data_IF_008337031547
#
_entry.id   IF_008337031547
#
_cell.length_a   1.000
_cell.length_b   1.000
_cell.length_c   1.000
_cell.angle_alpha   90.00
_cell.angle_beta   90.00
_cell.angle_gamma   90.00
#
_symmetry.space_group_name_H-M   'P 1'
#
loop_
_entity.id
_entity.type
_entity.pdbx_description
1 polymer ?
#
# COMPACT_ATOMS: atom_id res chain seq x y z
N UNK A 1 -34.54 5.82 -17.90
CA UNK A 1 -34.13 5.19 -17.04
C UNK A 1 -32.92 4.10 -17.71
N UNK A 2 -31.68 4.64 -17.38
CA UNK A 2 -30.52 4.01 -17.83
C UNK A 2 -30.13 2.51 -17.28
N UNK A 3 -29.68 1.65 -18.17
CA UNK A 3 -28.80 0.50 -17.78
C UNK A 3 -28.07 0.44 -16.52
N UNK A 4 -28.08 -0.55 -15.46
CA UNK A 4 -26.69 -0.66 -14.57
C UNK A 4 -25.52 -0.63 -15.39
N UNK A 5 -24.20 -0.72 -15.55
CA UNK A 5 -23.27 -1.43 -15.24
C UNK A 5 -23.43 -3.56 -15.21
N UNK A 6 -24.09 -4.11 -14.43
CA UNK A 6 -24.37 -5.65 -14.10
C UNK A 6 -25.22 -5.61 -15.61
N UNK A 7 -26.07 -4.73 -15.91
CA UNK A 7 -26.98 -4.97 -17.05
C UNK A 7 -26.56 -4.86 -18.40
N UNK A 8 -24.94 -4.03 -18.52
CA UNK A 8 -24.52 -3.45 -19.65
C UNK A 8 -23.74 -4.84 -19.97
N UNK A 9 -23.06 -5.42 -19.01
CA UNK A 9 -22.69 -6.38 -19.80
C UNK A 9 -22.70 -7.69 -19.54
N UNK A 10 -24.33 -7.82 -19.49
CA UNK A 10 -25.11 -9.27 -19.46
C UNK A 10 -26.42 -8.63 -19.90
N UNK A 11 -26.69 -8.06 -20.82
CA UNK A 11 -28.14 -7.58 -21.52
C UNK A 11 -29.11 -8.44 -21.65
N UNK A 12 -30.31 -8.36 -21.16
CA UNK A 12 -31.35 -9.28 -21.70
C UNK A 12 -31.85 -8.81 -22.86
N UNK A 13 -32.91 -9.98 -23.69
CA UNK A 13 -33.37 -9.32 -24.90
C UNK A 13 -33.81 -7.77 -25.05
N UNK A 14 -35.11 -7.79 -23.88
CA UNK A 14 -35.45 -6.56 -23.82
C UNK A 14 -34.85 -5.05 -23.61
N UNK A 15 -33.19 -5.10 -22.93
CA UNK A 15 -32.43 -4.35 -22.53
C UNK A 15 -31.50 -4.33 -23.97
N UNK A 16 -30.83 -5.32 -24.79
CA UNK A 16 -30.59 -4.91 -26.04
C UNK A 16 -31.50 -3.88 -27.04
N UNK A 17 -32.83 -3.52 -26.97
CA UNK A 17 -33.67 -2.56 -27.18
C UNK A 17 -33.23 -1.37 -27.48
N UNK A 18 -33.14 -0.98 -25.54
CA UNK A 18 -32.75 -0.25 -24.94
C UNK A 18 -31.58 0.41 -25.39
N UNK A 19 -30.41 -0.64 -25.73
CA UNK A 19 -29.15 0.32 -25.77
C UNK A 19 -29.19 0.61 -27.31
N UNK A 20 -29.77 -0.31 -28.34
CA UNK A 20 -29.79 0.38 -29.33
C UNK A 20 -30.76 2.10 -29.70
N UNK A 21 -31.28 2.41 -28.53
CA UNK A 21 -32.06 3.53 -28.56
C UNK A 21 -31.53 4.43 -27.96
N UNK A 22 -30.57 3.92 -26.87
CA UNK A 22 -29.85 4.80 -25.69
C UNK A 22 -28.30 4.98 -26.32
N UNK A 23 -28.06 6.34 -26.68
CA UNK A 23 -27.01 6.88 -27.35
C UNK A 23 -25.80 6.60 -25.48
N UNK A 24 -26.15 7.01 -24.67
CA UNK A 24 -25.63 7.23 -23.26
C UNK A 24 -25.40 5.93 -22.63
N UNK A 25 -26.44 4.58 -22.94
CA UNK A 25 -25.92 3.35 -22.61
C UNK A 25 -25.09 2.93 -23.40
N UNK A 26 -25.27 2.79 -24.83
CA UNK A 26 -24.01 2.41 -25.74
C UNK A 26 -22.63 3.28 -25.66
N UNK A 27 -22.51 4.82 -25.26
CA UNK A 27 -21.07 4.98 -24.84
C UNK A 27 -20.51 4.26 -23.82
N UNK A 28 -21.66 4.26 -22.70
CA UNK A 28 -20.87 3.67 -21.76
C UNK A 28 -20.45 2.53 -21.64
N UNK A 29 -20.88 1.43 -22.51
CA UNK A 29 -21.09 -0.13 -23.31
C UNK A 29 -19.31 -0.34 -24.02
N UNK A 30 -19.55 1.07 -24.79
CA UNK A 30 -18.43 1.32 -25.54
C UNK A 30 -16.90 1.00 -24.81
N UNK A 31 -16.76 1.96 -23.58
CA UNK A 31 -16.22 2.48 -22.48
C UNK A 31 -15.52 1.11 -21.95
N UNK A 32 -16.60 0.53 -21.10
CA UNK A 32 -16.25 -0.71 -20.77
C UNK A 32 -15.76 -2.18 -21.34
N UNK A 33 -15.78 -2.21 -22.78
CA UNK A 33 -15.62 -3.22 -23.92
C UNK A 33 -13.84 -2.89 -23.89
N UNK A 34 -13.58 -1.54 -24.48
CA UNK A 34 -12.00 -0.66 -24.21
C UNK A 34 -11.13 -1.25 -22.92
N UNK A 35 -12.17 -0.82 -21.67
CA UNK A 35 -11.05 -1.15 -20.63
C UNK A 35 -10.93 -2.60 -20.62
N UNK A 36 -11.77 -3.41 -21.01
CA UNK A 36 -11.81 -4.90 -21.08
C UNK A 36 -11.03 -5.45 -22.01
N UNK A 37 -10.80 -4.62 -23.04
CA UNK A 37 -9.92 -5.24 -23.95
C UNK A 37 -8.14 -4.65 -23.52
N UNK A 38 -8.21 -3.79 -22.85
CA UNK A 38 -6.73 -3.19 -22.05
C UNK A 38 -6.40 -4.14 -21.18
N UNK A 39 -7.37 -5.08 -20.55
CA UNK A 39 -7.22 -5.40 -19.20
C UNK A 39 -6.94 -7.05 -19.85
N UNK A 40 -7.52 -7.31 -21.24
CA UNK A 40 -7.02 -8.71 -21.08
C UNK A 40 -5.79 -8.26 -22.32
N UNK A 41 -5.32 -7.36 -22.52
CA UNK A 41 -3.74 -6.85 -23.61
C UNK A 41 -3.02 -7.15 -21.89
N UNK A 42 -3.19 -7.02 -21.07
CA UNK A 42 -1.61 -6.90 -19.99
C UNK A 42 -1.41 -8.21 -19.83
N UNK A 43 0.01 -8.70 -20.06
CA UNK A 43 0.62 -9.99 -20.03
C UNK A 43 0.58 -10.68 -18.76
N UNK A 44 0.21 -11.65 -19.15
CA UNK A 44 -0.08 -12.35 -17.49
C UNK A 44 1.08 -12.70 -16.74
N UNK A 45 1.33 -11.93 -16.19
CA UNK A 45 2.24 -11.89 -15.24
C UNK A 45 2.54 -12.94 -13.97
N UNK A 46 2.71 -13.95 -14.30
CA UNK A 46 2.93 -15.03 -13.60
C UNK A 46 4.21 -15.00 -13.10
N UNK A 47 3.62 -14.79 -11.41
CA UNK A 47 4.71 -14.73 -10.32
C UNK A 47 5.78 -15.74 -10.15
N UNK A 48 7.21 -15.07 -10.71
CA UNK A 48 8.17 -15.87 -9.99
C UNK A 48 8.34 -17.29 -9.11
N UNK A 49 8.38 -18.63 -9.63
CA UNK A 49 8.71 -19.47 -8.54
C UNK A 49 9.32 -19.08 -7.07
N UNK A 50 10.28 -18.08 -7.72
CA UNK A 50 11.25 -17.68 -6.57
C UNK A 50 10.24 -16.85 -5.43
N UNK A 51 10.01 -15.78 -5.74
CA UNK A 51 8.56 -14.44 -5.16
C UNK A 51 7.71 -15.94 -4.24
N UNK A 52 7.58 -16.65 -4.71
CA UNK A 52 6.28 -17.60 -4.19
C UNK A 52 7.21 -18.43 -2.76
N UNK A 53 8.20 -18.75 -2.87
CA UNK A 53 9.00 -19.43 -2.19
C UNK A 53 9.65 -18.83 -0.88
N UNK A 54 9.58 -17.22 -1.25
CA UNK A 54 9.95 -16.42 -0.53
C UNK A 54 8.57 -15.74 0.51
N UNK A 55 7.67 -15.81 0.04
CA UNK A 55 6.37 -15.90 0.92
C UNK A 55 6.02 -16.69 1.52
N UNK A 56 6.27 -17.71 1.09
CA UNK A 56 5.88 -19.08 2.10
C UNK A 56 6.81 -19.53 3.15
N UNK A 57 8.49 -18.67 3.11
CA UNK A 57 9.27 -18.67 4.00
C UNK A 57 8.79 -17.81 5.16
N UNK A 58 8.18 -16.84 4.75
CA UNK A 58 7.48 -15.42 5.68
C UNK A 58 6.56 -15.80 6.31
N UNK A 59 5.88 -16.36 5.87
CA UNK A 59 4.38 -17.39 6.50
C UNK A 59 4.59 -18.17 7.83
N UNK A 60 5.61 -19.07 7.13
CA UNK A 60 6.26 -20.20 7.89
C UNK A 60 7.12 -19.45 9.46
N UNK A 61 7.97 -18.61 8.70
CA UNK A 61 8.85 -18.17 9.97
C UNK A 61 7.46 -17.45 11.01
N UNK A 62 6.50 -16.66 10.39
CA UNK A 62 5.67 -15.78 11.43
C UNK A 62 5.07 -17.12 12.43
N UNK A 63 4.61 -18.41 12.08
CA UNK A 63 3.78 -19.62 12.84
C UNK A 63 5.04 -19.80 13.51
N UNK A 64 5.92 -19.85 13.60
CA UNK A 64 7.22 -20.84 14.51
C UNK A 64 7.76 -19.50 16.24
N UNK A 65 6.88 -18.35 15.95
CA UNK A 65 7.14 -17.75 17.44
C UNK A 65 5.98 -18.02 17.93
N UNK A 66 4.42 -18.50 18.04
CA UNK A 66 3.79 -18.74 18.48
C UNK A 66 3.84 -19.77 19.75
N UNK A 67 4.42 -21.21 19.51
CA UNK A 67 4.33 -22.43 19.88
C UNK A 67 5.48 -22.72 20.71
N UNK A 68 7.08 -22.09 20.82
CA UNK A 68 7.88 -22.67 21.77
C UNK A 68 7.71 -22.23 23.27
N UNK A 69 6.75 -23.60 23.64
CA UNK A 69 6.71 -23.56 25.24
C UNK A 69 7.61 -25.31 25.14
N UNK A 70 8.96 -24.42 25.64
CA UNK A 70 9.61 -25.78 26.38
C UNK A 70 9.49 -26.12 27.10
N UNK A 71 9.36 -27.71 28.01
CA UNK A 71 9.33 -27.94 29.08
C UNK A 71 10.69 -28.05 30.24
N UNK A 72 11.01 -26.64 30.84
CA UNK A 72 12.13 -27.06 31.35
C UNK A 72 11.89 -27.70 32.91
N UNK A 73 12.27 -28.95 32.79
CA UNK A 73 12.05 -29.81 33.92
C UNK A 73 13.95 -30.61 33.68
N UNK A 74 15.12 -29.85 34.13
CA UNK A 74 16.75 -30.32 34.12
C UNK A 74 17.02 -29.52 35.21
N UNK A 75 17.09 -30.06 36.32
CA UNK A 75 18.22 -30.05 37.67
C UNK A 75 18.64 -28.41 37.85
N UNK A 76 18.02 -28.05 38.85
CA UNK A 76 18.25 -27.09 40.09
C UNK A 76 19.12 -26.57 40.58
N UNK A 77 20.27 -27.71 40.90
CA UNK A 77 21.35 -27.13 41.54
C UNK A 77 22.58 -26.53 41.54
N UNK A 78 22.43 -25.71 40.27
CA UNK A 78 23.95 -24.97 40.09
C UNK A 78 23.12 -23.21 39.74
N UNK A 79 22.76 -22.46 40.63
CA UNK A 79 22.01 -21.47 40.21
C UNK A 79 22.85 -20.04 40.91
N UNK A 80 24.33 -20.35 41.31
CA UNK A 80 24.80 -19.22 42.20
C UNK A 80 26.10 -18.42 41.45
N UNK A 81 26.07 -18.74 40.51
CA UNK A 81 27.37 -17.55 39.79
C UNK A 81 27.54 -17.37 38.51
N UNK A 82 26.14 -17.68 37.83
CA UNK A 82 26.25 -17.48 36.57
C UNK A 82 24.94 -15.87 36.31
N UNK A 83 24.18 -15.79 37.49
CA UNK A 83 22.76 -14.52 38.05
C UNK A 83 23.65 -13.13 37.80
N UNK A 84 25.23 -13.41 37.67
CA UNK A 84 25.99 -11.66 38.32
C UNK A 84 26.14 -11.22 36.68
N UNK A 85 26.15 -11.94 35.55
CA UNK A 85 26.60 -11.52 34.29
C UNK A 85 25.98 -11.32 33.58
N UNK A 86 24.51 -12.03 33.71
CA UNK A 86 23.27 -12.12 32.61
C UNK A 86 22.52 -10.69 33.47
N UNK A 87 22.69 -10.65 34.72
CA UNK A 87 22.10 -9.03 35.31
C UNK A 87 22.81 -7.76 34.32
N UNK A 88 24.01 -7.51 34.74
CA UNK A 88 24.78 -6.40 34.00
C UNK A 88 24.66 -6.61 32.08
N UNK A 89 24.16 -7.60 31.53
CA UNK A 89 23.58 -7.68 30.18
C UNK A 89 22.30 -7.07 29.77
N UNK A 90 21.81 -7.49 30.62
CA UNK A 90 20.22 -7.22 30.99
C UNK A 90 20.21 -5.75 31.18
N UNK A 91 20.81 -5.33 32.04
CA UNK A 91 20.28 -3.39 32.50
C UNK A 91 21.44 -2.61 31.41
N UNK A 92 22.41 -3.45 30.96
CA UNK A 92 22.89 -2.73 29.67
C UNK A 92 22.21 -2.49 28.51
N UNK A 93 21.59 -3.54 28.27
CA UNK A 93 20.76 -4.03 27.38
C UNK A 93 19.21 -3.08 27.24
N UNK A 94 18.81 -2.54 28.75
CA UNK A 94 17.99 -2.49 29.16
C UNK A 94 18.01 -0.73 29.00
N UNK A 95 18.98 -0.20 29.03
CA UNK A 95 19.36 1.51 29.06
C UNK A 95 20.01 1.21 27.34
N UNK A 96 20.40 0.28 26.73
CA UNK A 96 20.30 0.62 25.11
C UNK A 96 18.83 0.52 24.51
N UNK A 97 18.31 0.35 25.12
CA UNK A 97 17.22 0.00 24.39
C UNK A 97 16.13 1.43 25.04
N UNK A 98 16.06 1.63 26.15
CA UNK A 98 15.37 2.90 26.63
C UNK A 98 16.61 3.97 25.81
N UNK A 99 17.70 4.33 25.92
CA UNK A 99 18.27 5.20 25.07
C UNK A 99 18.25 5.39 23.71
N UNK A 100 17.72 4.12 22.96
CA UNK A 100 17.32 4.79 21.23
C UNK A 100 16.55 5.97 21.72
N UNK A 101 16.66 6.96 21.69
CA UNK A 101 16.33 8.54 21.13
C UNK A 101 16.01 7.86 19.43
N UNK A 102 14.73 8.09 19.41
CA UNK A 102 13.85 8.20 17.95
C UNK A 102 14.80 9.16 17.54
N UNK A 103 15.90 8.63 16.25
CA UNK A 103 16.66 9.56 15.77
C UNK A 103 15.52 10.50 15.20
N UNK A 104 16.13 11.79 14.78
CA UNK A 104 15.28 12.61 14.21
C UNK A 104 15.03 12.40 13.10
N UNK A 105 15.66 11.11 11.78
CA UNK A 105 14.87 11.11 10.67
C UNK A 105 13.56 9.72 10.70
N UNK A 106 13.31 9.47 12.00
CA UNK A 106 12.10 8.63 12.18
C UNK A 106 11.09 9.05 12.82
N UNK A 107 11.79 10.54 13.60
CA UNK A 107 10.18 11.23 13.62
C UNK A 107 9.94 12.42 12.62
N UNK A 108 10.45 12.48 11.58
CA UNK A 108 10.37 12.79 10.07
C UNK A 108 9.74 12.18 9.58
N UNK A 109 10.14 11.25 9.78
CA UNK A 109 9.15 9.50 9.11
C UNK A 109 7.48 9.82 9.32
N UNK A 110 7.94 9.40 10.41
CA UNK A 110 6.38 9.18 11.13
C UNK A 110 5.28 10.23 10.58
N UNK A 111 5.87 11.73 10.70
CA UNK A 111 5.18 12.82 10.26
C UNK A 111 4.77 13.28 9.19
N UNK A 112 5.84 12.65 8.22
CA UNK A 112 5.48 12.47 6.30
C UNK A 112 4.39 11.41 6.52
N UNK A 113 4.51 10.61 6.67
CA UNK A 113 3.33 8.99 6.60
C UNK A 113 2.43 9.75 6.94
N UNK A 114 2.30 10.45 8.30
CA UNK A 114 0.80 10.77 9.19
C UNK A 114 -0.31 11.67 7.81
N UNK A 115 1.34 13.04 7.86
CA UNK A 115 0.22 14.25 6.71
C UNK A 115 0.31 13.05 5.20
N UNK A 116 0.94 12.33 4.76
CA UNK A 116 0.19 11.87 3.53
C UNK A 116 -0.99 11.32 3.84
N UNK A 117 -1.48 10.24 4.95
CA UNK A 117 -2.18 9.80 4.76
C UNK A 117 -3.64 10.92 5.06
N UNK A 118 -4.14 11.96 5.28
CA UNK A 118 -4.49 13.46 5.84
C UNK A 118 -4.58 13.82 4.18
N UNK A 119 -3.64 13.72 3.37
CA UNK A 119 -3.97 14.35 2.06
C UNK A 119 -4.85 13.28 1.36
N UNK A 120 -4.75 11.87 1.26
CA UNK A 120 -5.61 11.44 0.93
C UNK A 120 -6.97 10.75 1.21
N UNK A 121 -7.36 11.58 2.06
CA UNK A 121 -8.81 11.46 2.98
C UNK A 121 -9.09 13.07 2.29
N UNK A 122 -8.15 13.98 1.97
CA UNK A 122 -8.79 15.03 1.30
C UNK A 122 -9.52 15.06 0.10
N UNK A 123 -8.38 14.40 -0.78
CA UNK A 123 -8.48 13.69 -2.23
C UNK A 123 -10.04 13.01 -2.34
N UNK A 124 -9.83 12.29 -1.30
CA UNK A 124 -10.98 11.25 -1.59
C UNK A 124 -12.43 12.17 -1.64
N UNK A 125 -12.32 13.04 -0.71
CA UNK A 125 -13.57 14.05 -0.47
C UNK A 125 -14.05 14.76 -1.71
N UNK A 126 -12.72 15.45 -2.45
CA UNK A 126 -12.83 16.67 -3.87
C UNK A 126 -13.14 15.40 -4.90
N UNK A 127 -12.83 14.01 -4.76
CA UNK A 127 -13.33 13.59 -6.21
C UNK A 127 -15.18 13.30 -6.30
N UNK A 128 -15.85 13.43 -5.64
CA UNK A 128 -17.26 13.53 -6.04
C UNK A 128 -17.77 14.33 -6.62
N UNK A 129 -16.46 15.06 -7.00
CA UNK A 129 -17.63 16.05 -8.50
C UNK A 129 -16.50 16.45 -9.49
N UNK A 130 -16.73 16.05 -10.82
CA UNK A 130 -16.39 16.28 -12.26
C UNK A 130 -15.79 15.09 -13.18
N UNK A 131 -16.20 15.23 -14.33
CA UNK A 131 -15.50 14.19 -14.87
C UNK A 131 -14.26 14.76 -16.17
N UNK A 132 -13.98 15.79 -16.13
CA UNK A 132 -12.65 16.35 -16.83
C UNK A 132 -11.38 15.94 -16.54
N UNK A 133 -11.27 15.46 -14.71
CA UNK A 133 -10.03 15.55 -14.13
C UNK A 133 -9.47 14.46 -14.40
N UNK A 134 -9.91 12.84 -14.88
CA UNK A 134 -9.83 11.91 -15.03
C UNK A 134 -8.10 11.39 -15.68
N UNK A 135 -7.88 12.28 -16.70
CA UNK A 135 -6.52 12.30 -17.32
C UNK A 135 -5.65 12.11 -16.92
N UNK A 136 -5.75 13.58 -15.88
CA UNK A 136 -4.53 14.07 -15.41
C UNK A 136 -4.53 12.98 -13.73
N UNK A 137 -5.36 12.36 -13.13
CA UNK A 137 -5.43 11.83 -11.81
C UNK A 137 -5.05 10.63 -12.51
N UNK A 138 -4.94 9.94 -13.83
CA UNK A 138 -5.03 8.79 -14.76
C UNK A 138 -2.90 8.77 -14.06
N UNK A 139 -2.96 9.94 -14.62
CA UNK A 139 -1.33 10.09 -15.04
C UNK A 139 -0.28 9.91 -13.03
N UNK A 140 -1.34 10.59 -12.61
CA UNK A 140 -0.41 10.49 -11.06
C UNK A 140 -0.84 9.73 -10.62
N UNK A 141 -2.48 8.85 -10.71
CA UNK A 141 -2.20 7.47 -10.14
C UNK A 141 -0.90 6.60 -10.30
N UNK A 142 -0.39 6.79 -11.41
CA UNK A 142 0.65 5.52 -12.49
C UNK A 142 1.69 6.11 -11.45
N UNK A 143 1.96 7.45 -11.21
CA UNK A 143 3.36 7.74 -10.57
C UNK A 143 3.10 7.75 -9.23
N UNK A 144 2.27 7.58 -8.18
CA UNK A 144 1.64 7.27 -7.36
C UNK A 144 2.40 5.82 -6.85
N UNK A 145 1.48 4.85 -7.86
CA UNK A 145 1.72 3.37 -7.94
C UNK A 145 3.49 2.91 -8.16
N UNK A 146 3.75 3.86 -9.11
CA UNK A 146 5.44 3.77 -9.30
C UNK A 146 6.30 3.95 -8.10
N UNK A 147 5.54 4.90 -7.18
CA UNK A 147 6.58 5.09 -5.94
C UNK A 147 6.04 4.28 -4.61
N UNK A 148 5.15 3.49 -4.17
CA UNK A 148 4.40 2.96 -3.57
C UNK A 148 5.33 1.48 -3.86
N UNK A 149 5.42 0.75 -5.12
CA UNK A 149 6.15 0.01 -5.66
C UNK A 149 7.76 0.02 -4.98
N UNK A 150 8.37 1.18 -5.16
CA UNK A 150 9.67 1.75 -4.99
C UNK A 150 10.20 2.07 -3.48
N UNK A 151 8.92 2.03 -2.90
CA UNK A 151 9.33 2.43 -1.30
C UNK A 151 9.23 0.82 -0.56
N UNK A 152 7.70 -0.18 -1.00
CA UNK A 152 8.01 -1.06 -0.88
C UNK A 152 8.85 -2.26 -1.06
N UNK A 153 9.77 -1.91 -1.97
CA UNK A 153 11.09 -2.40 -2.22
C UNK A 153 12.02 -2.14 -1.65
N UNK A 154 12.34 -0.80 -1.00
CA UNK A 154 13.39 -0.38 -0.12
C UNK A 154 13.12 -0.61 1.17
N UNK A 155 11.81 -0.82 1.69
CA UNK A 155 11.42 -1.32 2.89
C UNK A 155 12.06 -3.29 2.55
N UNK A 156 12.14 -3.76 1.41
CA UNK A 156 12.30 -5.35 1.29
C UNK A 156 14.06 -5.60 0.87
N UNK A 157 14.62 -4.29 0.77
CA UNK A 157 15.79 -4.46 0.53
C UNK A 157 16.36 -4.34 1.94
N UNK A 158 15.83 -3.11 2.94
CA UNK A 158 16.42 -2.85 4.17
C UNK A 158 16.87 -1.39 3.51
N UNK A 159 16.54 -0.72 2.95
CA UNK A 159 17.59 0.91 2.25
C UNK A 159 17.57 1.76 3.80
N UNK A 160 18.36 2.58 3.49
CA UNK A 160 18.63 3.54 4.78
C UNK A 160 17.52 4.33 4.64
N UNK A 161 16.99 4.68 6.32
CA UNK A 161 16.01 5.60 6.52
C UNK A 161 15.82 6.49 5.66
N UNK A 162 16.70 7.50 5.66
CA UNK A 162 17.27 8.30 4.62
C UNK A 162 17.03 8.24 3.06
N UNK A 163 16.74 7.23 2.67
CA UNK A 163 16.38 7.22 1.11
C UNK A 163 14.75 6.92 1.11
N UNK A 164 14.05 5.91 1.83
CA UNK A 164 12.75 5.76 2.63
C UNK A 164 12.24 7.35 2.63
N UNK A 165 12.91 7.74 3.88
CA UNK A 165 12.37 9.28 3.90
C UNK A 165 11.81 10.32 2.63
N UNK A 166 13.22 10.43 1.72
CA UNK A 166 12.85 10.54 0.00
C UNK A 166 11.97 10.29 -0.82
N UNK A 167 11.51 8.68 -0.82
CA UNK A 167 10.79 8.65 -1.52
C UNK A 167 9.19 9.07 -1.02
N UNK A 168 9.08 9.06 0.54
CA UNK A 168 8.19 9.95 0.83
C UNK A 168 7.84 10.97 0.92
N UNK A 169 8.26 12.08 0.51
CA UNK A 169 8.96 13.45 1.00
C UNK A 169 8.58 13.48 -0.79
N UNK A 170 9.34 12.87 -1.47
CA UNK A 170 8.61 12.58 -3.58
C UNK A 170 7.17 12.64 -3.17
N UNK A 171 6.57 11.42 -2.94
CA UNK A 171 5.17 11.14 -2.98
C UNK A 171 3.96 12.38 -2.46
N UNK A 172 5.22 13.03 -1.09
CA UNK A 172 3.70 13.89 -0.80
C UNK A 172 4.02 15.32 -1.85
N UNK A 173 5.50 15.75 -2.17
CA UNK A 173 4.89 16.20 -3.41
C UNK A 173 4.14 16.31 -4.28
N UNK A 174 3.14 15.08 -4.62
CA UNK A 174 2.89 14.72 -5.29
C UNK A 174 1.93 14.88 -5.30
N UNK A 175 0.87 14.34 -4.21
CA UNK A 175 -0.15 14.69 -3.84
C UNK A 175 -0.51 15.99 -3.46
N UNK A 176 0.63 17.18 -2.88
CA UNK A 176 0.40 18.28 -2.81
C UNK A 176 -0.15 19.23 -4.27
N UNK A 177 0.61 18.47 -5.20
CA UNK A 177 0.47 19.13 -6.70
C UNK A 177 -1.34 18.87 -7.12
N UNK A 178 -1.43 17.43 -6.51
CA UNK A 178 -3.23 17.40 -6.81
C UNK A 178 -3.93 18.27 -5.94
N UNK A 179 -3.85 18.38 -4.66
CA UNK A 179 -4.44 19.25 -4.16
C UNK A 179 -4.75 20.68 -5.16
N UNK A 180 -3.31 21.17 -5.31
CA UNK A 180 -3.42 22.75 -6.06
C UNK A 180 -4.65 22.57 -7.16
N UNK A 181 -4.27 22.10 -7.81
CA UNK A 181 -5.15 21.11 -9.32
C UNK A 181 -6.47 21.24 -8.68
N UNK A 182 -6.62 20.91 -8.02
CA UNK A 182 -8.26 20.29 -7.85
C UNK A 182 -8.66 21.62 -6.71
N UNK A 183 -8.03 22.69 -6.60
CA UNK A 183 -8.59 24.19 -6.01
C UNK A 183 -8.32 24.98 -7.40
N UNK A 184 -7.26 25.02 -8.08
CA UNK A 184 -7.76 25.48 -9.62
C UNK A 184 -8.54 26.07 -10.20
N UNK A 185 -9.08 24.31 -9.92
CA UNK A 185 -10.42 24.08 -11.37
C UNK A 185 -11.48 24.04 -10.69
N UNK A 186 -12.00 24.64 -9.51
CA UNK A 186 -13.16 25.09 -8.88
C UNK A 186 -14.02 26.35 -9.16
N UNK A 187 -13.36 27.24 -10.15
CA UNK A 187 -13.87 28.55 -10.35
C UNK A 187 -14.17 28.19 -12.17
#
# INVERSE_FOLDING_TARGET
MHLNDLALLAPSEGQLAHLQQCTECQSRLDNLQKVNAQLNALPELAPSELSWQRIQKTLKQNEVVEDAKSPIFLNWKIGARVAACLGFMVLAGYQYVLHSSLSKTQFELENVIAQNEQLYLQLENMRSSETAYDIQLAKIDYLINQLDNKLQQAYLENQSEQQILQLWQTRQALLKEIEQFSVNNQI
#
